data_IF_869475502026
#
_entry.id   IF_869475502026
#
_cell.length_a   1.000
_cell.length_b   1.000
_cell.length_c   1.000
_cell.angle_alpha   90.00
_cell.angle_beta   90.00
_cell.angle_gamma   90.00
#
_symmetry.space_group_name_H-M   'P 1'
#
loop_
_entity.id
_entity.type
_entity.pdbx_description
1 polymer ?
#
# COMPACT_ATOMS: atom_id res chain seq x y z
N UNK A 1 6.86 -7.37 -12.68
CA UNK A 1 5.01 -7.37 -12.12
C UNK A 1 4.38 -7.31 -13.33
N UNK A 2 5.22 -7.66 -14.78
CA UNK A 2 4.74 -7.74 -16.01
C UNK A 2 3.35 -9.03 -16.67
N UNK A 3 3.56 -10.08 -16.23
CA UNK A 3 2.85 -11.24 -15.85
C UNK A 3 0.99 -10.66 -15.45
N UNK A 4 1.20 -9.92 -14.31
CA UNK A 4 -0.28 -9.78 -13.62
C UNK A 4 -0.79 -8.46 -14.48
N UNK A 5 0.38 -7.24 -15.16
CA UNK A 5 -0.15 -5.84 -15.62
C UNK A 5 -0.60 -7.04 -17.33
N UNK A 6 -0.05 -8.02 -17.34
CA UNK A 6 -0.48 -8.19 -18.93
C UNK A 6 -2.18 -9.03 -19.06
N UNK A 7 -2.34 -9.81 -18.03
CA UNK A 7 -3.53 -10.77 -17.65
C UNK A 7 -4.42 -9.25 -17.35
N UNK A 8 -4.54 -8.21 -16.71
CA UNK A 8 -5.20 -7.37 -15.98
C UNK A 8 -5.24 -6.26 -17.34
N UNK A 9 -4.31 -6.03 -18.15
CA UNK A 9 -4.42 -6.10 -20.11
C UNK A 9 -5.95 -6.35 -20.53
N UNK A 10 -5.38 -8.21 -20.82
CA UNK A 10 -6.50 -8.52 -20.99
C UNK A 10 -7.37 -8.47 -20.81
N UNK A 11 -8.16 -8.77 -19.53
CA UNK A 11 -8.91 -8.05 -18.69
C UNK A 11 -10.11 -7.11 -19.52
N UNK A 12 -9.20 -6.28 -19.72
CA UNK A 12 -9.80 -4.78 -19.52
C UNK A 12 -10.13 -4.64 -21.27
N UNK A 13 -9.26 -5.38 -21.99
CA UNK A 13 -9.71 -5.46 -23.37
C UNK A 13 -10.77 -6.37 -23.84
N UNK A 14 -11.24 -7.24 -22.96
CA UNK A 14 -11.98 -8.20 -22.96
C UNK A 14 -13.13 -7.75 -22.93
N UNK A 15 -13.77 -6.84 -22.09
CA UNK A 15 -14.62 -6.07 -21.54
C UNK A 15 -14.62 -4.90 -22.17
N UNK A 16 -14.03 -4.43 -23.01
CA UNK A 16 -13.84 -2.75 -23.97
C UNK A 16 -13.42 -1.63 -22.75
N UNK A 17 -13.10 -1.90 -21.78
CA UNK A 17 -12.68 -1.16 -20.85
C UNK A 17 -11.38 -0.49 -20.86
N UNK A 18 -10.48 -0.32 -21.77
CA UNK A 18 -9.78 0.51 -21.90
C UNK A 18 -9.87 1.81 -22.28
N UNK A 19 -10.88 2.54 -22.14
CA UNK A 19 -11.15 3.58 -22.13
C UNK A 19 -11.78 4.31 -20.62
N UNK A 20 -11.76 3.26 -19.62
CA UNK A 20 -11.94 4.07 -18.11
C UNK A 20 -11.09 5.37 -18.17
N UNK A 21 -12.09 6.59 -17.65
CA UNK A 21 -11.22 7.77 -17.02
C UNK A 21 -10.36 7.36 -15.62
N UNK A 22 -9.12 7.64 -15.61
CA UNK A 22 -8.22 7.83 -14.42
C UNK A 22 -8.95 8.10 -13.33
N UNK A 23 -9.76 9.25 -13.29
CA UNK A 23 -10.59 9.54 -12.35
C UNK A 23 -11.62 8.77 -11.57
N UNK A 24 -12.21 8.23 -12.84
CA UNK A 24 -13.36 7.02 -12.41
C UNK A 24 -12.04 5.76 -11.11
N UNK A 25 -11.11 5.14 -11.72
CA UNK A 25 -10.61 4.33 -10.82
C UNK A 25 -10.23 4.92 -9.89
N UNK A 26 -9.41 6.38 -9.57
CA UNK A 26 -9.81 6.77 -8.90
C UNK A 26 -10.57 6.59 -7.43
N UNK A 27 -11.44 6.65 -7.77
CA UNK A 27 -12.39 6.33 -6.67
C UNK A 27 -12.98 5.32 -6.49
N UNK A 28 -12.88 3.99 -7.66
CA UNK A 28 -12.81 2.93 -7.17
C UNK A 28 -11.53 2.44 -5.97
N UNK A 29 -10.48 2.99 -6.05
CA UNK A 29 -9.29 2.78 -5.44
C UNK A 29 -9.83 3.13 -4.04
N UNK A 30 -10.37 4.02 -3.79
CA UNK A 30 -11.07 4.84 -2.63
C UNK A 30 -12.14 4.37 -2.00
N UNK A 31 -13.23 3.71 -3.00
CA UNK A 31 -14.75 2.98 -2.60
C UNK A 31 -13.72 1.67 -1.86
N UNK A 32 -13.09 0.65 -2.27
CA UNK A 32 -12.55 -0.50 -1.85
C UNK A 32 -11.32 -0.14 -0.92
N UNK A 33 -10.89 1.16 -0.74
CA UNK A 33 -10.04 1.55 0.52
C UNK A 33 -10.89 1.68 1.76
N UNK A 34 -12.10 2.06 1.33
CA UNK A 34 -13.42 2.38 2.49
C UNK A 34 -13.63 0.72 3.39
N UNK A 35 -14.09 -0.12 2.06
CA UNK A 35 -14.71 -1.62 2.66
C UNK A 35 -13.26 -2.17 3.09
N UNK A 36 -12.08 -2.41 2.78
CA UNK A 36 -10.54 -2.73 3.67
C UNK A 36 -11.01 -2.11 5.01
N UNK A 37 -11.20 -0.33 5.08
CA UNK A 37 -11.63 -0.32 6.60
C UNK A 37 -12.70 -0.69 7.27
N UNK A 38 -13.79 -1.09 6.78
CA UNK A 38 -14.71 -1.69 7.46
C UNK A 38 -14.59 -2.61 7.96
N UNK A 39 -13.53 -3.26 7.73
CA UNK A 39 -13.32 -4.78 8.47
C UNK A 39 -12.88 -4.53 9.70
N UNK A 40 -12.66 -3.39 10.19
CA UNK A 40 -11.79 -2.84 11.03
C UNK A 40 -12.54 -1.91 12.16
N UNK A 41 -14.25 -1.43 11.86
CA UNK A 41 -14.20 -0.47 12.10
C UNK A 41 -15.12 -0.96 13.71
N UNK A 42 -15.48 -1.56 14.16
CA UNK A 42 -15.57 -2.25 15.33
C UNK A 42 -14.30 -2.62 16.34
N UNK A 43 -13.18 -3.22 15.44
CA UNK A 43 -12.21 -3.73 16.38
C UNK A 43 -10.56 -3.14 15.53
N UNK A 44 -9.74 -2.86 16.24
CA UNK A 44 -8.72 -3.19 16.11
C UNK A 44 -7.69 -4.49 16.27
N UNK A 45 -7.77 -5.38 16.13
CA UNK A 45 -6.83 -6.27 16.70
C UNK A 45 -5.76 -6.64 16.55
N UNK A 46 -4.52 -7.07 16.79
CA UNK A 46 -3.65 -7.13 17.22
C UNK A 46 -3.42 -7.83 15.95
N UNK A 47 -1.92 -8.28 15.37
CA UNK A 47 -1.38 -8.64 13.83
C UNK A 47 -1.41 -10.38 14.16
N UNK A 48 -1.22 -10.42 15.22
CA UNK A 48 -0.92 -11.79 16.15
C UNK A 48 -2.52 -12.35 15.30
N UNK A 49 -3.73 -12.04 16.24
CA UNK A 49 -4.99 -12.09 16.42
C UNK A 49 -5.44 -11.88 15.10
N UNK A 50 -5.38 -11.51 14.35
CA UNK A 50 -5.86 -11.00 12.56
C UNK A 50 -5.20 -12.44 12.21
N UNK A 51 -4.14 -12.86 12.10
CA UNK A 51 -3.23 -13.66 11.52
C UNK A 51 -4.32 -15.14 11.43
N UNK A 52 -4.89 -15.19 13.06
CA UNK A 52 -5.25 -16.59 13.48
C UNK A 52 -6.56 -16.78 12.75
N UNK A 53 -7.37 -15.45 12.36
CA UNK A 53 -8.40 -15.34 12.41
C UNK A 53 -8.63 -15.55 10.85
N UNK A 54 -9.07 -16.98 10.37
CA UNK A 54 -9.29 -17.10 9.09
C UNK A 54 -10.42 -16.70 7.68
N UNK A 55 -11.47 -16.13 8.95
CA UNK A 55 -12.60 -15.40 8.48
C UNK A 55 -12.56 -14.12 8.15
N UNK A 56 -11.27 -13.64 8.86
CA UNK A 56 -11.19 -12.21 8.67
C UNK A 56 -9.95 -12.33 7.76
N UNK A 57 -9.26 -12.93 7.41
CA UNK A 57 -8.30 -12.87 6.63
C UNK A 57 -8.83 -12.83 5.30
N UNK A 58 -9.76 -13.71 4.85
CA UNK A 58 -10.24 -13.79 3.34
C UNK A 58 -11.08 -12.87 3.17
N UNK A 59 -11.86 -12.00 3.98
CA UNK A 59 -12.15 -10.23 3.81
C UNK A 59 -11.05 -9.49 3.47
N UNK A 60 -9.95 -9.56 4.45
CA UNK A 60 -8.95 -8.39 4.37
C UNK A 60 -8.49 -8.65 2.67
N UNK A 61 -7.97 -10.41 1.88
CA UNK A 61 -7.73 -10.43 1.12
C UNK A 61 -8.23 -10.02 -0.33
N UNK A 62 -9.71 -10.20 -0.30
CA UNK A 62 -10.69 -9.89 -0.71
C UNK A 62 -10.03 -8.06 -1.06
N UNK A 63 -10.91 -7.32 -0.28
CA UNK A 63 -11.05 -6.02 -0.63
C UNK A 63 -9.23 -5.75 -0.98
N UNK A 64 -8.63 -5.62 -0.58
CA UNK A 64 -7.05 -5.63 -0.68
C UNK A 64 -6.63 -6.48 -2.57
N UNK A 65 -7.03 -7.02 -2.74
CA UNK A 65 -7.07 -7.56 -3.82
C UNK A 65 -7.67 -6.57 -4.92
N UNK A 66 -8.70 -5.89 -4.54
CA UNK A 66 -9.30 -5.06 -5.39
C UNK A 66 -8.94 -4.02 -5.52
N UNK A 67 -8.18 -3.16 -4.57
CA UNK A 67 -7.64 -2.16 -4.50
C UNK A 67 -6.27 -2.06 -5.26
N UNK A 68 -5.33 -3.24 -5.21
CA UNK A 68 -4.26 -4.24 -5.69
C UNK A 68 -4.76 -3.76 -7.76
N UNK A 69 -6.19 -4.32 -8.05
CA UNK A 69 -6.50 -4.65 -9.21
C UNK A 69 -6.65 -3.23 -9.69
N UNK A 70 -7.48 -2.19 -9.31
CA UNK A 70 -7.49 -0.73 -9.24
C UNK A 70 -6.58 -0.08 -10.06
N UNK A 71 -5.77 -0.64 -8.86
CA UNK A 71 -4.43 0.42 -8.82
C UNK A 71 -3.11 -0.12 -10.00
N UNK A 72 -3.46 -1.73 -10.48
CA UNK A 72 -3.03 -1.98 -11.52
C UNK A 72 -3.49 -1.35 -13.00
N UNK A 73 -5.09 -1.22 -13.26
CA UNK A 73 -5.87 -0.82 -14.13
C UNK A 73 -5.19 0.07 -14.47
N UNK A 74 -5.36 1.20 -13.50
CA UNK A 74 -5.06 2.93 -13.82
C UNK A 74 -3.56 2.62 -14.47
N UNK A 75 -3.01 1.59 -13.72
CA UNK A 75 -1.22 1.90 -14.49
C UNK A 75 -0.94 1.44 -15.94
N UNK A 76 -2.25 0.47 -16.18
CA UNK A 76 -2.11 -0.30 -17.43
C UNK A 76 -2.59 0.40 -18.64
N UNK A 77 -3.66 0.84 -18.43
CA UNK A 77 -4.33 2.40 -18.91
C UNK A 77 -3.19 3.97 -18.82
N UNK A 78 -2.46 3.88 -18.27
CA UNK A 78 -1.62 4.83 -18.31
C UNK A 78 0.07 4.92 -18.94
N UNK A 79 0.00 3.30 -19.20
CA UNK A 79 1.56 2.43 -19.80
C UNK A 79 2.16 3.28 -18.53
N UNK A 80 2.20 2.98 -17.27
CA UNK A 80 3.10 2.97 -16.34
C UNK A 80 3.57 1.22 -16.14
N UNK A 81 5.07 1.04 -15.75
CA UNK A 81 5.28 -0.19 -14.97
C UNK A 81 5.55 0.49 -13.81
N UNK A 82 4.41 -0.43 -13.37
CA UNK A 82 4.79 -0.63 -11.56
C UNK A 82 5.24 -1.12 -10.77
N UNK A 83 6.08 -2.42 -11.36
CA UNK A 83 7.74 -2.47 -10.64
C UNK A 83 8.75 -1.26 -10.77
N UNK A 84 8.82 -0.65 -11.68
CA UNK A 84 9.26 0.85 -11.71
C UNK A 84 9.24 1.91 -10.21
N UNK A 85 7.91 2.12 -10.76
CA UNK A 85 7.28 3.07 -10.06
C UNK A 85 7.65 2.62 -8.58
N UNK A 86 7.16 1.57 -8.33
CA UNK A 86 7.45 0.69 -6.66
C UNK A 86 8.68 1.10 -6.23
N UNK A 87 9.13 0.27 -7.33
CA UNK A 87 11.37 0.19 -7.08
C UNK A 87 11.40 2.16 -6.52
N UNK A 88 11.22 2.93 -7.30
CA UNK A 88 11.52 3.86 -7.31
C UNK A 88 11.24 4.72 -5.78
N UNK A 89 9.92 4.70 -5.23
CA UNK A 89 9.47 4.57 -3.78
C UNK A 89 9.80 4.70 -3.65
N UNK A 90 10.18 3.22 -3.18
CA UNK A 90 10.43 2.33 -1.95
C UNK A 90 12.00 2.71 -1.62
N UNK A 91 13.06 3.21 -2.83
CA UNK A 91 14.24 3.60 -2.44
C UNK A 91 14.24 5.24 -2.49
N UNK A 92 13.21 5.95 -2.51
CA UNK A 92 13.11 7.30 -1.83
C UNK A 92 12.47 7.03 -0.63
N UNK A 93 11.88 6.04 -0.61
CA UNK A 93 11.27 5.27 1.40
C UNK A 93 12.10 5.00 2.36
N UNK A 94 13.44 4.46 1.96
CA UNK A 94 14.71 4.11 2.70
C UNK A 94 15.75 5.19 2.90
N UNK A 95 15.77 6.14 1.68
CA UNK A 95 16.01 7.28 2.40
C UNK A 95 15.46 8.49 3.80
N UNK A 96 13.96 8.22 3.25
CA UNK A 96 13.81 9.02 3.99
C UNK A 96 13.28 8.70 5.14
N UNK A 97 13.10 7.40 5.56
CA UNK A 97 13.01 6.60 6.78
C UNK A 97 14.07 5.45 7.09
N UNK A 98 15.34 6.00 7.25
CA UNK A 98 16.84 4.84 7.00
C UNK A 98 16.29 3.47 8.22
N UNK A 99 16.82 2.25 7.89
CA UNK A 99 16.17 1.18 8.76
C UNK A 99 16.92 1.22 10.14
N UNK A 100 18.09 2.14 10.31
CA UNK A 100 19.15 2.10 11.08
C UNK A 100 18.18 2.93 12.01
N UNK A 101 17.85 3.95 12.00
CA UNK A 101 16.48 5.10 13.05
C UNK A 101 15.19 4.48 13.25
N UNK A 102 15.16 3.25 11.99
CA UNK A 102 13.57 2.69 13.01
C UNK A 102 13.90 1.59 13.38
N UNK A 103 14.93 1.01 13.54
CA UNK A 103 15.04 -0.57 14.37
C UNK A 103 15.21 0.33 15.91
N UNK A 104 15.80 1.62 16.31
CA UNK A 104 16.00 2.20 17.34
C UNK A 104 14.85 2.65 18.11
N UNK A 105 12.92 2.29 17.22
CA UNK A 105 12.04 2.81 17.74
C UNK A 105 11.53 1.25 18.38
N UNK A 106 11.95 0.35 18.42
CA UNK A 106 11.98 -0.83 18.69
C UNK A 106 10.73 -1.29 20.05
N UNK A 107 9.70 -1.10 20.37
CA UNK A 107 9.08 -1.04 21.52
C UNK A 107 8.03 -0.33 21.48
N UNK A 108 8.72 0.92 20.82
CA UNK A 108 7.22 1.97 20.92
C UNK A 108 6.55 2.01 19.85
N UNK A 109 5.16 2.78 20.03
CA UNK A 109 4.17 2.89 19.23
C UNK A 109 4.92 3.20 18.17
N UNK A 110 4.84 2.62 16.91
CA UNK A 110 5.20 3.08 15.36
C UNK A 110 3.79 3.91 15.23
N UNK A 111 4.16 5.25 14.77
CA UNK A 111 3.11 6.31 14.24
C UNK A 111 3.46 7.85 14.50
N UNK A 112 3.88 7.90 15.90
CA UNK A 112 4.03 9.04 16.32
C UNK A 112 5.32 9.87 15.80
N UNK A 113 4.83 11.27 14.77
CA UNK A 113 5.51 11.92 14.30
C UNK A 113 6.87 12.67 15.25
N UNK A 114 6.70 12.70 16.74
CA UNK A 114 7.54 13.13 17.50
C UNK A 114 8.95 11.78 17.61
N UNK A 115 8.12 11.04 18.02
CA UNK A 115 8.70 9.95 17.93
C UNK A 115 10.44 9.90 16.59
N UNK A 116 9.87 9.94 15.57
CA UNK A 116 10.56 10.07 14.29
C UNK A 116 11.50 11.37 14.52
N UNK A 117 11.05 12.34 14.43
CA UNK A 117 12.01 13.24 14.67
C UNK A 117 13.06 13.58 15.78
N UNK A 118 12.72 13.00 17.35
CA UNK A 118 13.35 12.72 17.99
C UNK A 118 14.80 12.16 17.48
N UNK A 119 14.53 10.85 17.30
CA UNK A 119 15.52 9.99 16.53
C UNK A 119 16.40 10.65 15.39
N UNK A 120 15.80 11.31 14.63
CA UNK A 120 16.69 11.93 13.08
C UNK A 120 17.33 12.90 13.52
N UNK A 121 16.60 13.88 14.97
CA UNK A 121 18.01 14.79 15.79
C UNK A 121 18.77 14.04 16.43
N UNK A 122 18.73 13.41 16.76
CA UNK A 122 19.68 12.65 18.05
C UNK A 122 21.34 12.16 16.62
N UNK A 123 20.54 11.38 15.81
CA UNK A 123 21.68 11.31 14.47
C UNK A 123 22.09 12.32 14.31
N UNK A 124 21.73 13.39 13.47
CA UNK A 124 22.12 14.56 13.24
C UNK A 124 23.06 14.81 13.73
N UNK A 125 23.05 15.16 15.44
CA UNK A 125 23.66 15.51 16.17
C UNK A 125 24.67 14.46 16.38
N UNK A 126 24.90 13.32 16.10
CA UNK A 126 25.98 12.03 16.66
C UNK A 126 27.36 12.46 15.50
N UNK A 127 26.53 12.43 14.21
CA UNK A 127 27.01 12.34 12.83
C UNK A 127 27.45 13.82 12.36
N UNK A 128 27.36 14.67 12.74
CA UNK A 128 27.61 16.69 12.78
C UNK A 128 29.35 16.95 13.87
#
# INVERSE_FOLDING_TARGET
MKKIESDVKQYLDERLWNNLRPGDLAKSISIEAAELLEIFQWSNPELGTVKMDNEKIEKIKKELADILIYCIDIAVLLDFDTEEIIRKKLDYIKKKYPAELMSKMKGKESGTEDAYWQIKKEHRRKNA
#
